data_IF_281761435376
#
_entry.id   IF_281761435376
#
_cell.length_a   1.000
_cell.length_b   1.000
_cell.length_c   1.000
_cell.angle_alpha   90.00
_cell.angle_beta   90.00
_cell.angle_gamma   90.00
#
_symmetry.space_group_name_H-M   'P 1'
#
loop_
_entity.id
_entity.type
_entity.pdbx_description
1 polymer ?
#
# COMPACT_ATOMS: atom_id res chain seq x y z
N UNK A 1 14.16 42.85 -23.87
CA UNK A 1 13.01 41.88 -23.39
C UNK A 1 12.19 42.03 -24.14
N UNK A 2 11.88 41.32 -25.13
CA UNK A 2 10.27 41.88 -25.99
C UNK A 2 9.59 41.15 -24.80
N UNK A 3 8.40 41.73 -24.57
CA UNK A 3 7.03 41.73 -23.91
C UNK A 3 6.29 40.48 -24.49
N UNK A 4 6.26 39.27 -24.10
CA UNK A 4 5.03 38.52 -24.61
C UNK A 4 3.82 38.84 -25.32
N UNK A 5 3.68 38.86 -26.95
CA UNK A 5 3.10 39.16 -27.41
C UNK A 5 1.17 38.59 -26.93
N UNK A 6 1.37 37.21 -26.85
CA UNK A 6 0.31 36.83 -25.65
C UNK A 6 0.16 36.17 -24.29
N UNK A 7 -0.55 36.20 -23.84
CA UNK A 7 -0.72 35.68 -22.10
C UNK A 7 -0.32 34.37 -22.17
N UNK A 8 -0.71 33.50 -23.58
CA UNK A 8 -0.62 32.01 -23.94
C UNK A 8 0.73 31.90 -24.11
N UNK A 9 1.69 32.93 -24.64
CA UNK A 9 3.11 32.78 -24.70
C UNK A 9 3.83 32.17 -23.49
N UNK A 10 3.75 32.70 -22.50
CA UNK A 10 4.09 32.29 -21.48
C UNK A 10 4.39 31.15 -21.13
N UNK A 11 5.17 30.25 -20.67
CA UNK A 11 5.37 29.04 -19.95
C UNK A 11 5.85 29.24 -18.87
N UNK A 12 4.33 29.11 -17.97
CA UNK A 12 4.22 28.62 -16.71
C UNK A 12 4.92 27.37 -16.10
N UNK A 13 5.75 27.43 -15.15
CA UNK A 13 6.63 26.50 -14.47
C UNK A 13 7.18 26.57 -13.26
N UNK A 14 7.07 25.92 -12.51
CA UNK A 14 6.09 24.79 -12.18
C UNK A 14 4.29 25.19 -12.60
N UNK A 15 3.79 24.38 -13.17
CA UNK A 15 2.13 25.16 -12.91
C UNK A 15 2.30 25.24 -11.45
N UNK A 16 1.37 26.10 -11.24
CA UNK A 16 0.38 26.57 -9.57
C UNK A 16 -0.39 25.53 -9.13
N UNK A 17 -0.21 24.51 -7.92
CA UNK A 17 -0.78 23.28 -7.26
C UNK A 17 -2.12 23.88 -7.61
N UNK A 18 -2.56 22.69 -7.76
CA UNK A 18 -4.11 22.88 -7.95
C UNK A 18 -4.64 21.34 -7.24
N UNK A 19 -4.81 21.50 -5.94
CA UNK A 19 -5.35 20.53 -5.05
C UNK A 19 -6.68 20.36 -4.38
N UNK A 20 -7.70 19.97 -5.07
CA UNK A 20 -9.30 19.89 -4.71
C UNK A 20 -9.29 19.07 -3.57
N UNK A 21 -10.15 19.48 -2.56
CA UNK A 21 -10.32 18.66 -1.52
C UNK A 21 -11.21 17.34 -1.69
N UNK A 22 -10.78 16.39 -1.16
CA UNK A 22 -11.81 14.97 -1.23
C UNK A 22 -10.75 14.23 -2.65
N UNK A 23 -9.63 14.43 -3.20
CA UNK A 23 -8.83 13.61 -3.75
C UNK A 23 -8.68 12.23 -3.73
N UNK A 24 -8.80 11.29 -4.24
CA UNK A 24 -8.37 9.75 -3.87
C UNK A 24 -7.05 9.80 -4.16
N UNK A 25 -5.79 10.67 -4.99
CA UNK A 25 -4.70 10.70 -5.23
C UNK A 25 -4.58 11.95 -5.76
N UNK A 26 -3.24 12.78 -4.99
CA UNK A 26 -3.12 13.94 -4.57
C UNK A 26 -1.66 14.00 -6.11
N UNK A 27 -2.22 15.04 -6.51
CA UNK A 27 -1.58 15.86 -8.25
C UNK A 27 -0.04 16.42 -7.54
N UNK A 28 0.93 15.46 -6.83
CA UNK A 28 1.83 15.91 -6.42
C UNK A 28 3.39 15.70 -7.29
N UNK A 29 3.33 14.92 -8.52
CA UNK A 29 4.07 15.41 -9.86
C UNK A 29 3.44 16.62 -10.67
N UNK A 30 4.33 17.04 -10.07
CA UNK A 30 4.43 18.98 -11.12
C UNK A 30 4.28 18.74 -12.32
N UNK A 31 4.81 17.72 -12.89
CA UNK A 31 5.47 17.73 -14.35
C UNK A 31 6.10 16.29 -14.34
N UNK A 32 6.48 16.12 -15.70
CA UNK A 32 7.38 15.13 -16.33
C UNK A 32 8.09 15.53 -17.25
N UNK A 33 9.07 15.10 -17.76
CA UNK A 33 10.39 15.02 -18.51
C UNK A 33 10.25 15.92 -19.90
N UNK A 34 9.00 15.72 -20.37
CA UNK A 34 8.90 16.85 -21.85
C UNK A 34 8.83 18.08 -20.79
N UNK A 35 7.87 18.54 -19.88
CA UNK A 35 7.49 19.70 -19.25
C UNK A 35 8.66 20.38 -18.61
N UNK A 36 9.67 19.51 -17.74
CA UNK A 36 10.93 20.20 -17.65
C UNK A 36 12.29 20.23 -18.39
N UNK A 37 12.27 19.46 -19.69
CA UNK A 37 13.13 20.01 -20.42
C UNK A 37 12.49 21.02 -21.48
N UNK A 38 11.27 21.10 -21.62
CA UNK A 38 10.77 22.72 -22.11
C UNK A 38 11.18 23.97 -21.24
N UNK A 39 10.70 23.71 -20.00
CA UNK A 39 11.43 24.70 -19.29
C UNK A 39 13.29 25.26 -19.04
N UNK A 40 13.63 23.97 -19.31
CA UNK A 40 15.33 24.13 -18.94
C UNK A 40 15.41 24.70 -20.47
N UNK A 41 15.06 24.09 -21.55
CA UNK A 41 15.69 24.95 -23.17
C UNK A 41 15.03 26.22 -22.92
N UNK A 42 13.58 26.76 -22.32
CA UNK A 42 12.96 28.07 -22.41
C UNK A 42 14.08 28.96 -22.07
N UNK A 43 14.43 28.47 -20.64
CA UNK A 43 15.27 29.39 -19.64
C UNK A 43 16.78 29.75 -20.48
N UNK A 44 16.98 28.72 -21.35
CA UNK A 44 18.66 29.18 -22.15
C UNK A 44 18.84 30.59 -21.97
N UNK A 45 18.24 31.76 -22.86
CA UNK A 45 18.41 32.90 -23.61
C UNK A 45 18.52 33.48 -22.52
N UNK A 46 17.84 33.26 -21.41
CA UNK A 46 17.77 34.30 -20.17
C UNK A 46 18.88 34.64 -18.98
N UNK A 47 20.25 33.32 -19.11
CA UNK A 47 21.21 33.27 -18.65
C UNK A 47 22.04 33.84 -19.83
N UNK A 48 22.80 34.84 -19.36
CA UNK A 48 23.56 35.58 -20.11
C UNK A 48 24.77 34.78 -20.35
N UNK A 49 25.21 34.07 -19.46
CA UNK A 49 26.83 32.63 -19.12
C UNK A 49 26.73 31.75 -20.42
N UNK A 50 25.25 31.98 -20.89
CA UNK A 50 24.93 30.93 -21.70
C UNK A 50 24.35 31.43 -23.51
N UNK A 51 24.43 32.81 -23.65
CA UNK A 51 24.47 33.73 -24.84
C UNK A 51 24.95 32.89 -25.58
N UNK A 52 26.31 32.56 -25.87
CA UNK A 52 27.19 32.23 -26.99
C UNK A 52 26.81 30.87 -27.80
N UNK A 53 26.16 30.36 -26.24
CA UNK A 53 25.61 28.39 -26.77
C UNK A 53 24.67 28.68 -27.59
N UNK A 54 24.73 27.94 -28.95
CA UNK A 54 23.79 27.72 -30.05
C UNK A 54 23.00 26.15 -30.03
N UNK A 55 23.87 25.30 -29.61
CA UNK A 55 23.25 24.13 -29.25
C UNK A 55 22.43 23.32 -30.58
N UNK A 56 23.93 23.64 -31.39
CA UNK A 56 23.05 22.77 -32.71
C UNK A 56 24.37 21.76 -33.36
N UNK A 57 25.02 21.06 -32.47
CA UNK A 57 25.62 19.56 -32.86
C UNK A 57 24.87 18.79 -32.63
N UNK A 58 25.48 17.40 -33.53
CA UNK A 58 23.90 15.94 -32.89
C UNK A 58 24.95 15.32 -31.92
N UNK A 59 25.69 16.20 -31.16
CA UNK A 59 26.03 15.43 -29.89
C UNK A 59 26.52 16.50 -28.92
N UNK A 60 25.60 17.18 -28.51
CA UNK A 60 25.96 18.79 -27.87
C UNK A 60 25.81 18.49 -26.44
N UNK A 61 26.97 17.85 -25.78
CA UNK A 61 26.71 17.76 -23.85
C UNK A 61 25.76 18.49 -23.10
N UNK A 62 26.00 19.98 -23.45
CA UNK A 62 24.60 20.77 -22.68
C UNK A 62 23.75 20.47 -22.69
N UNK A 63 23.53 20.03 -24.15
CA UNK A 63 21.80 19.24 -23.97
C UNK A 63 21.52 17.88 -23.80
N UNK A 64 22.40 17.40 -23.74
CA UNK A 64 22.70 16.13 -23.35
C UNK A 64 22.69 15.98 -21.51
N UNK A 65 22.78 17.04 -21.21
CA UNK A 65 23.05 17.46 -19.51
C UNK A 65 21.43 17.88 -18.91
N UNK A 66 20.77 18.51 -19.98
CA UNK A 66 19.97 19.21 -19.45
C UNK A 66 18.97 18.02 -19.93
N UNK A 67 18.62 17.49 -20.69
CA UNK A 67 17.98 16.09 -20.85
C UNK A 67 18.04 14.97 -19.80
N UNK A 68 19.43 14.94 -19.38
CA UNK A 68 19.67 13.83 -18.02
C UNK A 68 19.18 14.97 -17.10
N UNK A 69 19.06 16.13 -16.77
CA UNK A 69 18.45 16.60 -15.50
C UNK A 69 16.89 16.43 -15.44
N UNK A 70 16.51 16.23 -16.96
CA UNK A 70 15.37 16.75 -17.08
C UNK A 70 14.45 15.05 -16.63
N UNK A 71 15.38 13.83 -16.73
CA UNK A 71 15.01 12.77 -16.46
C UNK A 71 15.30 12.70 -15.02
N UNK A 72 15.79 12.85 -14.44
CA UNK A 72 16.29 13.38 -12.95
C UNK A 72 14.98 13.80 -11.94
N UNK A 73 14.58 14.77 -12.68
CA UNK A 73 13.81 15.93 -11.97
C UNK A 73 12.51 14.86 -12.08
N UNK A 74 11.98 14.02 -13.66
CA UNK A 74 10.79 13.43 -13.60
C UNK A 74 10.91 11.85 -12.74
N UNK A 75 11.73 11.51 -12.29
CA UNK A 75 11.78 9.94 -11.39
C UNK A 75 12.03 10.59 -10.05
N UNK A 76 12.37 12.19 -9.50
CA UNK A 76 12.22 12.42 -8.27
C UNK A 76 10.88 12.94 -8.57
N UNK A 77 10.22 13.71 -9.07
CA UNK A 77 9.09 13.63 -9.20
C UNK A 77 7.83 12.76 -8.89
N UNK A 78 8.15 11.43 -9.53
CA UNK A 78 7.49 10.67 -9.09
C UNK A 78 7.51 9.93 -8.09
N UNK A 79 8.87 9.67 -7.38
CA UNK A 79 9.01 9.47 -5.89
C UNK A 79 8.15 10.30 -5.04
N UNK A 80 8.29 11.79 -5.15
CA UNK A 80 7.54 12.95 -4.42
C UNK A 80 6.28 12.50 -4.28
N UNK A 81 5.37 12.46 -5.80
CA UNK A 81 3.78 11.76 -5.46
C UNK A 81 3.92 10.57 -4.59
N UNK A 82 4.44 9.59 -4.70
CA UNK A 82 4.00 8.29 -4.18
C UNK A 82 4.21 8.44 -2.70
N UNK A 83 5.39 9.09 -2.29
CA UNK A 83 5.45 9.36 -0.60
C UNK A 83 4.63 10.59 -0.02
N UNK A 84 4.18 11.08 -1.17
CA UNK A 84 3.01 12.31 -0.75
C UNK A 84 1.58 11.48 -0.27
N UNK A 85 1.22 10.43 -1.22
CA UNK A 85 0.09 10.06 -1.44
C UNK A 85 0.02 8.60 -0.06
N UNK A 86 1.72 8.67 0.37
CA UNK A 86 1.38 7.49 1.29
C UNK A 86 1.06 8.12 2.92
N UNK A 87 0.83 9.41 3.09
CA UNK A 87 1.29 10.43 3.90
C UNK A 87 0.11 10.59 4.49
N UNK A 88 -0.97 10.31 4.13
CA UNK A 88 -2.27 10.80 4.10
C UNK A 88 -3.64 9.15 4.44
N UNK A 89 -4.36 9.31 5.13
CA UNK A 89 -4.82 8.10 5.09
C UNK A 89 -5.76 7.23 3.99
N UNK A 90 -6.63 8.66 3.67
CA UNK A 90 -7.33 8.54 2.47
C UNK A 90 -6.70 8.11 1.18
N UNK A 91 -5.56 8.62 0.92
CA UNK A 91 -4.26 8.58 -0.23
C UNK A 91 -3.40 7.32 -0.27
N UNK A 92 -3.77 6.56 0.89
CA UNK A 92 -2.08 5.80 1.13
C UNK A 92 -3.09 4.50 0.71
N UNK A 93 -1.81 3.76 -0.16
CA UNK A 93 -1.58 2.40 -0.83
C UNK A 93 -1.24 1.27 0.10
N UNK A 94 -0.26 1.52 0.53
CA UNK A 94 0.15 0.32 1.11
C UNK A 94 -0.40 0.22 2.73
N UNK A 95 -1.07 -0.81 2.81
CA UNK A 95 -1.59 -1.16 4.26
C UNK A 95 -0.68 -0.77 5.77
N UNK A 96 1.01 -0.71 5.38
CA UNK A 96 1.25 -0.43 6.41
C UNK A 96 1.39 0.42 6.51
N UNK A 97 1.13 1.58 5.50
CA UNK A 97 1.42 3.73 5.71
C UNK A 97 0.43 3.62 6.49
N UNK A 98 -1.06 3.41 5.79
CA UNK A 98 -2.57 3.12 6.74
C UNK A 98 -2.14 2.77 8.16
N UNK A 99 -1.78 1.91 8.40
CA UNK A 99 -1.27 1.38 9.96
C UNK A 99 -0.57 2.28 10.84
N UNK A 100 0.49 3.02 10.28
CA UNK A 100 1.30 3.85 10.89
C UNK A 100 0.47 5.09 11.22
N UNK A 101 -0.10 5.30 10.29
CA UNK A 101 -0.63 6.73 10.41
C UNK A 101 -2.07 6.66 11.81
N UNK A 102 -3.06 5.31 11.58
CA UNK A 102 -4.01 5.26 12.33
C UNK A 102 -3.48 4.87 14.34
N UNK A 103 -2.23 4.44 14.16
CA UNK A 103 -1.20 4.26 15.44
C UNK A 103 -1.22 5.40 15.97
N UNK A 104 -0.94 6.65 15.19
CA UNK A 104 -0.65 8.04 15.95
C UNK A 104 -1.85 8.37 17.06
N UNK A 105 -2.88 7.98 15.96
CA UNK A 105 -4.47 8.24 17.49
C UNK A 105 -4.53 7.21 18.11
N UNK A 106 -3.72 6.28 18.37
CA UNK A 106 -3.45 5.16 19.58
C UNK A 106 -4.75 3.80 19.16
N UNK A 107 -5.45 4.19 17.59
CA UNK A 107 -6.08 2.85 16.67
C UNK A 107 -5.13 1.73 16.25
N UNK A 108 -5.30 0.86 16.71
CA UNK A 108 -4.83 -0.69 16.33
C UNK A 108 -5.68 -1.54 15.23
N UNK A 109 -5.16 -1.59 13.91
CA UNK A 109 -5.79 -2.21 13.14
C UNK A 109 -5.83 -3.78 13.53
N UNK A 110 -7.29 -4.52 13.60
CA UNK A 110 -7.60 -6.43 14.08
C UNK A 110 -6.24 -6.81 13.65
N UNK A 111 -5.57 -7.68 14.14
CA UNK A 111 -4.74 -8.43 13.51
C UNK A 111 -5.09 -9.42 12.72
N UNK A 112 -4.57 -10.20 12.07
CA UNK A 112 -5.00 -11.41 11.52
C UNK A 112 -5.10 -12.36 12.41
N UNK A 113 -6.89 -12.57 12.84
CA UNK A 113 -7.05 -13.48 14.02
C UNK A 113 -7.16 -14.68 12.90
N UNK A 114 -6.87 -16.42 13.76
CA UNK A 114 -7.38 -17.41 13.35
C UNK A 114 -8.70 -17.14 13.34
N UNK A 115 -9.29 -18.44 13.02
CA UNK A 115 -10.04 -19.21 12.39
C UNK A 115 -9.99 -19.83 14.07
N UNK A 116 -11.50 -20.05 14.89
CA UNK A 116 -11.21 -20.90 15.68
C UNK A 116 -13.08 -21.49 16.05
N UNK A 117 -12.89 -23.31 16.34
CA UNK A 117 -14.26 -24.13 16.14
C UNK A 117 -14.41 -24.61 17.28
N UNK A 118 -15.55 -25.02 17.57
CA UNK A 118 -15.79 -25.91 18.90
C UNK A 118 -15.58 -27.49 17.80
N UNK A 119 -15.65 -28.37 18.29
CA UNK A 119 -14.99 -29.60 17.82
C UNK A 119 -15.78 -30.71 19.11
N UNK A 120 -16.36 -31.59 18.87
CA UNK A 120 -17.13 -33.04 19.61
C UNK A 120 -16.46 -34.39 19.29
N UNK A 121 -15.92 -34.83 19.91
CA UNK A 121 -15.01 -36.08 19.16
C UNK A 121 -15.77 -36.80 20.42
N UNK A 122 -15.48 -38.11 19.52
CA UNK A 122 -15.99 -39.54 20.63
C UNK A 122 -14.58 -40.15 20.58
N UNK A 123 -14.56 -41.25 21.52
CA UNK A 123 -13.22 -41.97 21.70
C UNK A 123 -13.86 -43.17 22.41
N UNK A 124 -13.26 -44.56 21.37
CA UNK A 124 -13.60 -45.78 21.90
C UNK A 124 -12.73 -45.95 22.78
N UNK A 125 -13.16 -47.07 24.31
CA UNK A 125 -12.06 -47.68 24.87
C UNK A 125 -13.34 -47.45 26.08
N UNK A 126 -12.41 -47.98 27.55
CA UNK A 126 -12.77 -47.30 28.93
C UNK A 126 -12.17 -46.46 29.29
N UNK A 127 -11.27 -46.18 29.19
CA UNK A 127 -10.21 -45.45 29.87
C UNK A 127 -10.01 -43.93 29.52
N UNK A 128 -9.84 -42.56 30.14
CA UNK A 128 -9.89 -41.91 29.55
C UNK A 128 -8.66 -41.51 28.37
N UNK A 129 -9.17 -40.92 27.40
CA UNK A 129 -8.55 -40.55 26.32
C UNK A 129 -7.59 -39.32 26.25
N UNK A 130 -6.17 -38.89 26.59
CA UNK A 130 -5.65 -37.51 26.68
C UNK A 130 -5.33 -36.94 25.41
N UNK A 131 -6.11 -35.75 24.77
CA UNK A 131 -5.58 -35.53 23.54
C UNK A 131 -4.76 -33.96 24.05
N UNK A 132 -3.41 -33.91 23.81
CA UNK A 132 -2.62 -32.99 23.83
C UNK A 132 -2.73 -31.78 23.13
N UNK A 133 -2.39 -30.50 23.71
CA UNK A 133 -1.88 -29.47 22.93
C UNK A 133 -1.48 -29.72 21.33
N UNK A 134 -2.10 -29.19 20.54
CA UNK A 134 -1.14 -29.01 19.45
C UNK A 134 -1.93 -30.39 18.52
N UNK A 135 -2.67 -31.33 19.31
CA UNK A 135 -3.49 -31.84 18.29
C UNK A 135 -3.93 -31.60 17.06
N UNK A 136 -3.78 -31.94 16.05
CA UNK A 136 -4.26 -31.38 14.95
C UNK A 136 -5.70 -32.09 14.06
N UNK A 137 -6.61 -31.24 13.65
CA UNK A 137 -7.61 -31.38 13.39
C UNK A 137 -7.94 -31.18 11.90
N UNK A 138 -8.03 -32.12 10.49
CA UNK A 138 -8.33 -31.43 9.00
C UNK A 138 -9.50 -30.77 8.82
N UNK A 139 -10.29 -30.39 8.67
CA UNK A 139 -11.78 -29.98 7.75
C UNK A 139 -11.53 -30.62 6.42
N UNK A 140 -12.62 -31.01 5.94
CA UNK A 140 -12.83 -31.03 4.80
C UNK A 140 -12.22 -29.77 3.68
N UNK A 141 -12.77 -29.93 1.97
CA UNK A 141 -12.65 -28.83 1.56
C UNK A 141 -14.12 -28.41 1.25
N UNK A 142 -14.72 -26.88 1.14
CA UNK A 142 -15.92 -26.87 0.98
C UNK A 142 -15.39 -25.70 0.00
N UNK A 143 -16.49 -25.80 -1.08
CA UNK A 143 -16.43 -25.07 -2.30
C UNK A 143 -15.17 -24.95 -3.25
N UNK A 144 -14.70 -23.72 -3.41
CA UNK A 144 -13.40 -23.61 -3.47
C UNK A 144 -12.21 -23.52 -2.55
N UNK A 145 -12.24 -23.27 -1.30
CA UNK A 145 -11.41 -23.45 -0.10
C UNK A 145 -11.10 -24.64 0.50
N UNK A 146 -9.47 -24.44 0.23
CA UNK A 146 -8.69 -26.12 0.45
C UNK A 146 -8.75 -26.04 1.95
N UNK A 147 -8.75 -27.84 2.06
CA UNK A 147 -9.09 -28.17 3.53
C UNK A 147 -7.94 -27.76 4.33
N UNK A 148 -8.57 -27.38 5.70
CA UNK A 148 -7.61 -26.48 6.79
C UNK A 148 -7.62 -27.39 7.72
N UNK A 149 -6.36 -26.98 8.16
CA UNK A 149 -5.56 -27.79 9.73
C UNK A 149 -6.06 -26.50 11.10
N UNK A 150 -6.44 -27.22 11.93
CA UNK A 150 -7.02 -26.67 13.76
C UNK A 150 -6.12 -27.06 14.30
N UNK A 151 -5.44 -26.92 15.35
CA UNK A 151 -5.08 -27.97 16.32
C UNK A 151 -5.96 -27.22 17.77
N UNK A 152 -5.81 -28.16 18.57
CA UNK A 152 -6.15 -27.67 19.80
C UNK A 152 -5.32 -26.65 20.70
N UNK A 153 -5.61 -25.76 21.19
CA UNK A 153 -4.75 -24.58 22.11
C UNK A 153 -4.44 -25.27 23.36
N UNK A 154 -5.73 -25.76 23.93
CA UNK A 154 -4.96 -26.56 25.25
C UNK A 154 -5.39 -27.69 25.64
N UNK A 155 -4.51 -28.53 26.38
CA UNK A 155 -4.84 -30.37 26.30
C UNK A 155 -6.23 -30.89 26.50
N UNK A 156 -6.91 -31.09 26.28
CA UNK A 156 -8.44 -31.77 26.80
C UNK A 156 -8.21 -33.49 26.90
N UNK A 157 -9.05 -34.05 27.40
CA UNK A 157 -9.30 -35.14 28.03
C UNK A 157 -10.83 -35.67 27.41
N UNK A 158 -10.91 -36.41 26.76
CA UNK A 158 -11.98 -37.25 26.39
C UNK A 158 -12.47 -38.59 27.29
N UNK A 159 -13.73 -38.29 27.85
CA UNK A 159 -14.45 -39.67 28.31
C UNK A 159 -15.21 -40.71 27.94
N UNK A 160 -14.61 -41.67 27.61
CA UNK A 160 -15.69 -42.61 26.52
C UNK A 160 -16.89 -42.70 27.27
N UNK A 161 -17.36 -42.70 28.49
CA UNK A 161 -18.58 -42.53 29.20
C UNK A 161 -19.35 -41.90 29.31
N UNK A 162 -18.81 -40.64 28.63
CA UNK A 162 -19.60 -39.35 28.35
C UNK A 162 -20.17 -39.73 26.55
N UNK A 163 -19.74 -40.48 25.79
CA UNK A 163 -20.11 -40.56 24.43
C UNK A 163 -21.72 -40.49 24.30
N UNK A 164 -21.98 -40.52 25.32
CA UNK A 164 -23.84 -40.64 25.04
C UNK A 164 -24.67 -39.92 25.62
N UNK A 165 -23.92 -38.45 26.14
CA UNK A 165 -24.35 -37.48 26.65
C UNK A 165 -24.97 -36.08 25.38
N UNK A 166 -26.24 -36.03 25.25
CA UNK A 166 -26.73 -34.88 24.73
C UNK A 166 -25.98 -33.55 24.74
N UNK A 167 -25.37 -32.84 23.59
CA UNK A 167 -24.66 -31.67 23.66
C UNK A 167 -25.83 -30.59 23.90
N UNK A 168 -25.58 -29.54 24.98
CA UNK A 168 -26.59 -28.75 24.66
C UNK A 168 -26.16 -27.49 23.83
N UNK A 169 -27.00 -26.72 22.96
CA UNK A 169 -26.64 -25.97 21.74
C UNK A 169 -25.83 -24.90 22.15
N UNK A 170 -24.86 -25.10 21.42
CA UNK A 170 -23.73 -23.97 21.37
C UNK A 170 -24.15 -22.26 21.45
N UNK A 171 -23.85 -21.60 22.48
CA UNK A 171 -24.39 -20.39 22.63
C UNK A 171 -22.85 -19.59 22.44
N UNK A 172 -23.32 -18.69 20.60
CA UNK A 172 -22.10 -17.90 19.91
C UNK A 172 -21.86 -16.60 21.38
N UNK A 173 -20.43 -16.10 21.56
CA UNK A 173 -20.52 -15.36 22.50
C UNK A 173 -20.73 -13.95 21.21
N UNK A 174 -20.73 -13.04 21.98
CA UNK A 174 -20.93 -11.75 21.28
C UNK A 174 -19.26 -11.34 20.47
N UNK A 175 -18.00 -11.99 20.42
CA UNK A 175 -17.70 -11.97 19.44
C UNK A 175 -17.10 -13.59 18.95
N UNK A 176 -17.45 -14.35 18.67
CA UNK A 176 -17.62 -15.60 18.25
C UNK A 176 -18.10 -15.56 16.75
#
# INVERSE_FOLDING_TARGET
>A
MADPCCPCDVLVHPPPPDIAPGLAVLPRQWAGFVEYRRAMLREIPLHGALAAWRARGTGDLGIMLLEMWAYVLDVVGFYDARIANESYLHTAVLPLSAQRLVALLGYRPKPAVSSAVRLAVFADGADPVLLPAGTAFRSEAFGNEPPQVFETGTAATIWPQRNSWRLAPIRGGVFD
#
